data_IF_220893621878
#
_entry.id   IF_220893621878
#
_cell.length_a   1.000
_cell.length_b   1.000
_cell.length_c   1.000
_cell.angle_alpha   90.00
_cell.angle_beta   90.00
_cell.angle_gamma   90.00
#
_symmetry.space_group_name_H-M   'P 1'
#
loop_
_entity.id
_entity.type
_entity.pdbx_description
1 polymer ?
#
# COMPACT_ATOMS: atom_id res chain seq x y z
N UNK A 1 -70.17 -83.98 -34.30
CA UNK A 1 -70.78 -82.59 -34.43
C UNK A 1 -69.73 -81.46 -34.15
N UNK A 2 -69.70 -80.23 -34.41
CA UNK A 2 -69.13 -79.28 -34.50
C UNK A 2 -67.48 -79.16 -33.43
N UNK A 3 -66.66 -78.46 -33.93
CA UNK A 3 -65.60 -77.89 -32.48
C UNK A 3 -65.98 -76.91 -32.00
N UNK A 4 -65.49 -76.89 -30.61
CA UNK A 4 -64.92 -75.01 -29.68
C UNK A 4 -63.79 -74.97 -29.83
N UNK A 5 -63.70 -73.63 -30.72
CA UNK A 5 -62.45 -73.00 -30.85
C UNK A 5 -61.85 -72.40 -30.05
N UNK A 6 -60.50 -71.81 -29.70
CA UNK A 6 -59.69 -71.16 -29.67
C UNK A 6 -60.16 -69.81 -28.90
N UNK A 7 -59.66 -69.95 -27.41
CA UNK A 7 -59.23 -68.48 -27.54
C UNK A 7 -58.12 -68.59 -26.49
N UNK A 8 -57.12 -67.95 -27.20
CA UNK A 8 -55.72 -67.27 -26.54
C UNK A 8 -56.26 -66.58 -25.25
N UNK A 9 -55.37 -66.71 -24.19
CA UNK A 9 -55.44 -65.72 -23.31
C UNK A 9 -54.86 -63.89 -23.81
N UNK A 10 -55.41 -63.47 -24.10
CA UNK A 10 -54.76 -61.98 -24.08
C UNK A 10 -54.30 -61.63 -22.99
N UNK A 11 -52.93 -61.57 -22.74
CA UNK A 11 -51.89 -61.01 -22.06
C UNK A 11 -53.28 -59.72 -21.36
N UNK A 12 -53.38 -59.55 -20.59
CA UNK A 12 -54.24 -58.59 -19.76
C UNK A 12 -52.95 -56.77 -20.38
N UNK A 13 -53.53 -56.22 -21.44
CA UNK A 13 -53.15 -54.87 -21.68
C UNK A 13 -53.12 -53.90 -21.04
N UNK A 14 -52.88 -53.46 -19.38
CA UNK A 14 -52.49 -52.82 -18.84
C UNK A 14 -52.56 -51.77 -19.39
N UNK A 15 -53.54 -50.29 -19.05
CA UNK A 15 -53.08 -49.30 -19.64
C UNK A 15 -51.72 -48.46 -19.08
N UNK A 16 -51.50 -48.05 -19.76
CA UNK A 16 -49.90 -47.34 -19.54
C UNK A 16 -49.89 -46.76 -17.98
N UNK A 17 -51.25 -45.64 -17.42
CA UNK A 17 -51.37 -45.23 -16.49
C UNK A 17 -51.70 -46.15 -15.48
N UNK A 18 -52.20 -47.44 -15.27
CA UNK A 18 -52.55 -48.53 -14.33
C UNK A 18 -50.90 -49.07 -14.33
N UNK A 19 -50.35 -49.37 -15.11
CA UNK A 19 -48.79 -49.83 -15.14
C UNK A 19 -47.89 -48.81 -14.26
N UNK A 20 -48.27 -47.68 -14.48
CA UNK A 20 -47.06 -46.22 -14.31
C UNK A 20 -47.89 -46.51 -12.26
N UNK A 21 -49.51 -46.55 -12.10
CA UNK A 21 -49.66 -46.54 -11.02
C UNK A 21 -48.85 -47.96 -10.24
N UNK A 22 -49.17 -49.12 -10.48
CA UNK A 22 -48.65 -50.33 -9.83
C UNK A 22 -47.29 -49.73 -10.09
N UNK A 23 -46.56 -49.92 -11.09
CA UNK A 23 -44.90 -49.55 -10.64
C UNK A 23 -44.15 -48.74 -9.50
N UNK A 24 -45.48 -47.37 -9.51
CA UNK A 24 -44.88 -46.27 -8.27
C UNK A 24 -45.08 -46.97 -6.81
N UNK A 25 -46.74 -47.99 -6.81
CA UNK A 25 -46.69 -48.53 -5.89
C UNK A 25 -46.07 -49.59 -5.29
N UNK A 26 -45.55 -50.64 -6.26
CA UNK A 26 -44.17 -51.58 -5.94
C UNK A 26 -43.19 -50.87 -5.52
N UNK A 27 -43.03 -49.60 -6.12
CA UNK A 27 -41.42 -49.13 -5.57
C UNK A 27 -41.37 -48.25 -4.04
N UNK A 28 -42.79 -48.08 -3.96
CA UNK A 28 -42.93 -47.29 -2.51
C UNK A 28 -43.16 -48.77 -1.66
N UNK A 29 -43.78 -49.86 -1.59
CA UNK A 29 -44.11 -51.28 -0.65
C UNK A 29 -42.50 -51.42 -0.58
N UNK A 30 -41.77 -51.50 -1.85
CA UNK A 30 -39.99 -52.06 -1.36
C UNK A 30 -39.51 -51.05 -1.36
N UNK A 31 -39.93 -49.51 -0.25
CA UNK A 31 -39.11 -48.94 -0.24
C UNK A 31 -38.09 -48.02 -0.45
N UNK A 32 -37.47 -48.45 -1.89
CA UNK A 32 -36.76 -47.73 -3.21
C UNK A 32 -37.58 -46.94 -3.81
N UNK A 33 -38.65 -46.09 -3.21
CA UNK A 33 -38.57 -44.87 -3.96
C UNK A 33 -38.06 -43.52 -3.54
N UNK A 34 -37.59 -43.52 -2.34
CA UNK A 34 -37.11 -42.23 -1.81
C UNK A 34 -35.47 -42.67 -2.30
N UNK A 35 -34.93 -44.02 -2.48
CA UNK A 35 -33.31 -43.99 -3.00
C UNK A 35 -33.37 -43.79 -4.65
N UNK A 36 -34.75 -44.28 -5.40
CA UNK A 36 -34.48 -44.00 -6.68
C UNK A 36 -34.99 -42.16 -7.39
N UNK A 37 -35.79 -41.66 -5.92
CA UNK A 37 -35.89 -40.04 -5.99
C UNK A 37 -34.75 -39.54 -5.63
N UNK A 38 -34.14 -39.65 -4.84
CA UNK A 38 -32.77 -38.98 -4.45
C UNK A 38 -31.74 -39.23 -5.78
N UNK A 39 -32.11 -40.73 -6.17
CA UNK A 39 -30.78 -40.78 -8.26
C UNK A 39 -31.10 -40.13 -8.73
N UNK A 40 -32.70 -39.66 -8.81
CA UNK A 40 -33.29 -39.30 -10.28
C UNK A 40 -32.85 -37.49 -9.65
N UNK A 41 -32.51 -36.88 -8.78
CA UNK A 41 -32.49 -35.80 -8.09
C UNK A 41 -30.90 -35.49 -8.42
N UNK A 42 -29.82 -36.68 -8.19
CA UNK A 42 -28.70 -36.16 -8.42
C UNK A 42 -28.18 -36.24 -10.04
N UNK A 43 -28.93 -37.02 -10.66
CA UNK A 43 -28.76 -37.19 -12.36
C UNK A 43 -29.16 -36.09 -12.55
N UNK A 44 -30.39 -34.98 -12.55
CA UNK A 44 -31.18 -33.82 -12.71
C UNK A 44 -29.62 -32.95 -12.35
N UNK A 45 -29.37 -33.12 -11.27
CA UNK A 45 -28.35 -32.05 -10.57
C UNK A 45 -26.77 -31.94 -11.67
N UNK A 46 -26.30 -33.54 -11.65
CA UNK A 46 -25.21 -33.50 -12.56
C UNK A 46 -26.01 -33.47 -14.41
N UNK A 47 -26.72 -33.44 -14.42
CA UNK A 47 -27.29 -33.07 -15.91
C UNK A 47 -27.45 -31.50 -16.12
N UNK A 48 -27.86 -30.71 -14.91
CA UNK A 48 -27.93 -29.66 -15.16
C UNK A 48 -26.80 -28.94 -14.69
N UNK A 49 -25.39 -29.50 -14.46
CA UNK A 49 -24.55 -28.94 -13.83
C UNK A 49 -23.57 -29.18 -14.86
N UNK A 50 -24.06 -30.07 -15.73
CA UNK A 50 -23.03 -30.02 -17.58
C UNK A 50 -22.93 -28.97 -17.78
N UNK A 51 -21.74 -27.76 -18.71
CA UNK A 51 -21.88 -26.60 -19.12
C UNK A 51 -22.39 -26.48 -20.36
N UNK A 52 -22.90 -27.66 -21.07
CA UNK A 52 -23.38 -27.87 -22.58
C UNK A 52 -24.44 -27.68 -22.36
N UNK A 53 -25.72 -27.22 -21.50
CA UNK A 53 -27.20 -26.29 -21.60
C UNK A 53 -27.22 -25.21 -20.85
N UNK A 54 -25.93 -24.79 -19.98
CA UNK A 54 -26.04 -23.46 -19.55
C UNK A 54 -24.94 -22.56 -20.51
N UNK A 55 -25.84 -22.57 -21.79
CA UNK A 55 -24.83 -21.01 -22.68
C UNK A 55 -24.26 -20.30 -22.11
N UNK A 56 -23.16 -20.32 -22.68
CA UNK A 56 -21.96 -19.55 -21.62
C UNK A 56 -21.85 -18.65 -20.18
N UNK A 57 -22.03 -19.24 -18.85
CA UNK A 57 -22.42 -18.77 -17.75
C UNK A 57 -20.99 -18.97 -16.93
N UNK A 58 -19.73 -19.15 -17.72
CA UNK A 58 -18.40 -18.62 -17.59
C UNK A 58 -18.43 -17.19 -17.74
N UNK A 59 -17.98 -16.43 -15.93
CA UNK A 59 -17.77 -15.16 -16.36
C UNK A 59 -16.54 -14.89 -17.11
N UNK A 60 -17.29 -14.70 -18.41
CA UNK A 60 -16.16 -13.56 -19.48
C UNK A 60 -14.80 -13.99 -18.98
N UNK A 61 -14.15 -14.68 -19.10
CA UNK A 61 -12.97 -14.88 -19.05
C UNK A 61 -11.96 -14.28 -20.02
N UNK A 62 -11.61 -12.85 -18.68
CA UNK A 62 -10.85 -11.99 -19.31
C UNK A 62 -9.70 -12.94 -19.76
N UNK A 63 -9.42 -13.17 -20.55
CA UNK A 63 -8.03 -14.36 -20.24
C UNK A 63 -6.54 -13.41 -20.88
N UNK A 64 -6.50 -13.09 -19.44
CA UNK A 64 -5.09 -12.86 -18.88
C UNK A 64 -4.76 -13.84 -17.97
N UNK A 65 -3.73 -14.41 -17.78
CA UNK A 65 -3.24 -15.69 -17.13
C UNK A 65 -3.02 -14.91 -15.50
N UNK A 66 -2.63 -13.80 -15.45
CA UNK A 66 -2.49 -13.08 -13.86
C UNK A 66 -3.99 -12.62 -13.76
N UNK A 67 -5.18 -12.37 -14.31
CA UNK A 67 -6.31 -12.01 -13.75
C UNK A 67 -7.34 -13.23 -13.33
N UNK A 68 -6.87 -14.08 -13.66
CA UNK A 68 -7.52 -15.73 -13.26
C UNK A 68 -6.89 -16.37 -12.19
N UNK A 69 -5.59 -16.09 -11.35
CA UNK A 69 -4.78 -16.05 -10.43
C UNK A 69 -5.42 -15.08 -9.23
N UNK A 70 -5.77 -13.67 -9.89
CA UNK A 70 -6.04 -12.81 -8.83
C UNK A 70 -7.78 -12.96 -8.31
N UNK A 71 -8.42 -13.25 -9.52
CA UNK A 71 -9.59 -13.68 -8.96
C UNK A 71 -10.09 -15.13 -8.36
N UNK A 72 -9.07 -16.19 -8.25
CA UNK A 72 -9.06 -17.22 -7.46
C UNK A 72 -8.62 -17.06 -6.10
N UNK A 73 -7.43 -16.03 -5.66
CA UNK A 73 -6.94 -15.41 -4.56
C UNK A 73 -7.71 -14.28 -3.97
N UNK A 74 -8.69 -13.74 -4.92
CA UNK A 74 -9.88 -13.13 -4.26
C UNK A 74 -10.53 -14.31 -3.61
N UNK A 75 -11.33 -15.25 -4.61
CA UNK A 75 -12.77 -15.79 -4.08
C UNK A 75 -11.69 -16.80 -2.72
N UNK A 76 -10.37 -16.70 -2.51
CA UNK A 76 -9.93 -17.67 -1.26
C UNK A 76 -10.09 -16.97 -0.24
N UNK A 77 -9.89 -15.77 -0.20
CA UNK A 77 -9.57 -14.34 0.85
C UNK A 77 -11.76 -14.48 1.31
N UNK A 78 -12.49 -14.54 0.47
CA UNK A 78 -13.85 -14.40 0.88
C UNK A 78 -14.50 -15.95 1.04
N UNK A 79 -13.84 -17.05 0.76
CA UNK A 79 -14.26 -18.50 1.26
C UNK A 79 -13.42 -18.25 3.02
N UNK A 80 -12.18 -18.08 3.19
CA UNK A 80 -11.79 -18.32 4.40
C UNK A 80 -12.37 -16.99 5.52
N UNK A 81 -12.58 -16.16 4.75
CA UNK A 81 -13.69 -15.27 5.51
C UNK A 81 -15.35 -16.31 6.17
N UNK A 82 -15.79 -16.63 4.95
CA UNK A 82 -17.24 -17.50 5.14
C UNK A 82 -17.07 -18.40 5.74
N UNK A 83 -15.86 -19.48 6.05
CA UNK A 83 -15.14 -20.53 6.89
C UNK A 83 -15.55 -19.68 8.22
N UNK A 84 -14.44 -18.75 8.47
CA UNK A 84 -13.91 -18.13 9.76
C UNK A 84 -15.54 -17.86 10.27
N UNK A 85 -16.70 -17.26 10.03
CA UNK A 85 -17.33 -16.44 10.40
C UNK A 85 -18.73 -17.93 10.46
N UNK A 86 -17.89 -18.96 9.99
CA UNK A 86 -19.07 -20.43 10.11
C UNK A 86 -20.68 -19.76 9.41
N UNK A 87 -20.59 -19.03 7.95
CA UNK A 87 -21.52 -19.64 7.23
C UNK A 87 -21.38 -20.77 6.05
N UNK A 88 -21.91 -21.33 6.53
CA UNK A 88 -21.72 -23.04 6.14
C UNK A 88 -22.41 -23.18 5.06
N UNK A 89 -23.84 -22.36 4.87
CA UNK A 89 -24.64 -22.62 3.68
C UNK A 89 -24.31 -21.46 2.68
N UNK A 90 -23.91 -20.37 3.01
CA UNK A 90 -23.36 -19.36 2.21
C UNK A 90 -22.13 -20.40 1.29
N UNK A 91 -21.54 -20.92 1.89
CA UNK A 91 -20.20 -21.47 2.00
C UNK A 91 -20.18 -22.43 0.77
N UNK A 92 -21.23 -23.53 0.99
CA UNK A 92 -21.84 -24.42 0.56
C UNK A 92 -22.09 -23.93 -0.84
N UNK A 93 -22.70 -22.90 -1.43
CA UNK A 93 -23.27 -22.69 -2.71
C UNK A 93 -21.87 -21.85 -3.48
N UNK A 94 -21.49 -20.60 -2.71
CA UNK A 94 -19.62 -19.89 -2.93
C UNK A 94 -18.56 -20.97 -3.51
N UNK A 95 -18.64 -22.01 -3.09
CA UNK A 95 -17.51 -22.99 -4.35
C UNK A 95 -18.10 -23.39 -5.32
N UNK A 96 -19.32 -24.18 -5.53
CA UNK A 96 -19.69 -24.22 -7.23
C UNK A 96 -19.53 -23.05 -8.09
N UNK A 97 -20.35 -21.90 -7.40
CA UNK A 97 -21.00 -20.60 -8.03
C UNK A 97 -19.26 -20.21 -8.63
N UNK A 98 -18.52 -20.10 -7.41
CA UNK A 98 -16.99 -19.16 -7.46
C UNK A 98 -15.81 -19.98 -8.66
N UNK A 99 -16.10 -21.04 -8.85
CA UNK A 99 -15.40 -22.35 -9.38
C UNK A 99 -14.29 -22.18 -8.41
N UNK A 100 -14.35 -22.22 -7.50
CA UNK A 100 -13.38 -22.57 -6.17
C UNK A 100 -12.94 -23.70 -5.96
N UNK A 101 -12.19 -24.84 -6.13
CA UNK A 101 -12.16 -26.25 -5.78
C UNK A 101 -11.31 -26.03 -4.42
N UNK A 102 -12.20 -26.96 -3.08
CA UNK A 102 -12.12 -26.99 -1.62
C UNK A 102 -10.34 -26.90 -1.58
N UNK A 103 -9.56 -27.45 -2.67
CA UNK A 103 -8.24 -28.29 -2.76
C UNK A 103 -7.55 -26.99 -3.19
N UNK A 104 -7.74 -26.23 -3.81
CA UNK A 104 -7.38 -24.91 -4.76
C UNK A 104 -7.58 -23.52 -3.76
N UNK A 105 -7.71 -23.70 -2.77
CA UNK A 105 -7.63 -22.15 -2.08
C UNK A 105 -6.39 -21.67 -1.13
N UNK A 106 -5.82 -20.56 -1.86
CA UNK A 106 -4.87 -20.09 -1.77
C UNK A 106 -4.47 -20.21 -0.31
N UNK A 107 -3.00 -20.51 0.64
CA UNK A 107 -2.67 -20.22 2.10
C UNK A 107 -2.39 -18.69 1.95
N UNK A 108 -2.37 -18.41 3.39
CA UNK A 108 -1.76 -17.36 3.57
C UNK A 108 -0.46 -16.81 2.81
N UNK A 109 0.68 -17.53 2.89
CA UNK A 109 1.59 -17.18 2.41
C UNK A 109 1.74 -17.14 0.89
N UNK A 110 0.70 -18.03 -0.07
CA UNK A 110 0.56 -17.68 -1.33
C UNK A 110 -0.25 -16.58 -1.82
N UNK A 111 -1.21 -15.77 -0.74
CA UNK A 111 -1.59 -14.72 -1.24
C UNK A 111 -0.94 -13.46 -0.93
N UNK A 112 0.21 -13.62 -0.18
CA UNK A 112 1.03 -12.38 0.46
C UNK A 112 2.04 -12.70 -0.73
N UNK A 113 2.79 -13.46 -1.56
CA UNK A 113 3.10 -13.43 -2.64
C UNK A 113 2.71 -13.01 -3.77
N UNK A 114 1.30 -13.47 -4.09
CA UNK A 114 0.27 -12.42 -5.19
C UNK A 114 0.20 -11.63 -4.96
N UNK A 115 0.03 -10.78 -3.84
CA UNK A 115 -0.38 -9.44 -3.21
C UNK A 115 1.51 -8.86 -4.09
N UNK A 116 2.20 -9.35 -3.89
CA UNK A 116 3.47 -8.88 -3.70
C UNK A 116 4.47 -8.11 -2.65
N UNK A 117 3.77 -8.49 -1.13
CA UNK A 117 3.94 -8.01 -0.06
C UNK A 117 5.51 -8.06 -0.07
N UNK A 118 6.34 -7.15 0.36
CA UNK A 118 7.93 -7.54 0.04
C UNK A 118 7.81 -7.73 1.57
N UNK A 119 8.77 -9.57 1.87
CA UNK A 119 9.08 -10.28 2.60
C UNK A 119 9.57 -9.64 4.22
N UNK A 120 10.69 -8.72 4.02
CA UNK A 120 11.39 -7.82 4.37
C UNK A 120 10.84 -6.37 5.21
N UNK A 121 9.24 -6.51 5.09
CA UNK A 121 8.25 -4.89 5.24
C UNK A 121 8.13 -5.31 6.65
N UNK A 122 7.56 -4.19 7.29
CA UNK A 122 7.21 -4.19 8.17
C UNK A 122 5.72 -4.82 8.83
N UNK A 123 5.29 -5.03 7.70
CA UNK A 123 3.84 -5.26 6.88
C UNK A 123 3.69 -6.79 7.39
N UNK A 124 4.39 -7.32 6.12
CA UNK A 124 4.85 -8.92 6.19
C UNK A 124 4.75 -10.00 7.68
N UNK A 125 6.01 -9.01 8.29
CA UNK A 125 6.24 -9.67 9.92
C UNK A 125 5.30 -9.46 10.59
N UNK A 126 4.44 -8.78 10.34
CA UNK A 126 3.18 -8.29 11.16
C UNK A 126 1.88 -9.32 11.00
N UNK A 127 1.88 -9.43 9.59
CA UNK A 127 0.80 -10.45 9.13
C UNK A 127 1.27 -11.67 9.48
N UNK A 128 2.28 -12.08 9.02
CA UNK A 128 2.81 -13.53 9.23
C UNK A 128 3.21 -14.10 11.29
N UNK A 129 3.38 -12.77 12.09
CA UNK A 129 3.12 -13.44 12.98
C UNK A 129 2.24 -13.03 14.22
N UNK A 130 1.07 -12.48 13.31
CA UNK A 130 -0.11 -11.93 14.09
C UNK A 130 -1.34 -13.09 14.19
N UNK A 131 -1.12 -14.25 13.12
CA UNK A 131 -1.92 -14.95 12.82
C UNK A 131 -2.22 -16.31 13.80
N UNK A 132 -1.23 -16.16 15.20
CA UNK A 132 -1.79 -16.68 16.09
C UNK A 132 -2.67 -16.16 17.43
N UNK A 133 -3.09 -14.77 16.96
CA UNK A 133 -4.40 -14.02 18.25
C UNK A 133 -5.08 -13.71 18.29
N UNK A 134 -5.83 -13.61 16.73
CA UNK A 134 -6.98 -12.99 16.86
C UNK A 134 -7.62 -13.46 15.58
N UNK A 135 -7.57 -15.12 15.50
CA UNK A 135 -8.13 -16.19 14.99
C UNK A 135 -9.69 -16.03 14.38
N UNK A 136 -10.33 -15.04 14.85
CA UNK A 136 -12.28 -15.42 14.72
C UNK A 136 -12.38 -14.76 13.51
N UNK A 137 -11.70 -13.77 12.89
CA UNK A 137 -12.24 -12.88 11.76
C UNK A 137 -11.36 -12.80 10.74
N UNK A 138 -11.01 -14.49 10.43
CA UNK A 138 -10.66 -14.27 8.84
C UNK A 138 -9.25 -13.61 8.28
N UNK A 139 -8.59 -14.23 7.60
CA UNK A 139 -7.40 -13.54 7.27
C UNK A 139 -7.20 -11.99 6.49
N UNK A 140 -8.69 -12.06 6.06
CA UNK A 140 -8.78 -10.86 5.28
C UNK A 140 -8.98 -10.05 6.04
N UNK A 141 -9.65 -9.60 7.69
CA UNK A 141 -10.11 -8.44 8.44
C UNK A 141 -8.73 -8.26 9.18
N UNK A 142 -7.91 -9.30 9.14
CA UNK A 142 -6.93 -8.99 9.57
C UNK A 142 -5.88 -8.52 8.87
N UNK A 143 -5.88 -8.68 7.49
CA UNK A 143 -4.95 -7.61 6.77
C UNK A 143 -4.91 -6.22 6.25
N UNK A 144 -6.62 -6.22 6.51
CA UNK A 144 -6.93 -4.79 6.87
C UNK A 144 -6.95 -4.02 7.74
N UNK A 145 -7.04 -4.74 9.28
CA UNK A 145 -6.39 -4.01 10.36
C UNK A 145 -4.92 -3.40 10.66
N UNK A 146 -3.71 -4.77 10.16
CA UNK A 146 -2.57 -4.00 9.35
C UNK A 146 -2.60 -3.38 8.58
N UNK A 147 -3.16 -3.15 7.46
CA UNK A 147 -3.03 -1.90 6.16
C UNK A 147 -3.28 -1.21 7.32
N UNK A 148 -4.65 -0.30 7.96
CA UNK A 148 -4.69 0.23 8.33
C UNK A 148 -3.96 1.00 9.91
N UNK A 149 -3.51 -0.10 10.26
CA UNK A 149 -2.11 0.26 11.54
C UNK A 149 -1.19 0.62 10.89
N UNK A 150 -0.40 0.42 9.88
CA UNK A 150 0.65 0.42 8.26
C UNK A 150 0.31 2.04 8.39
N UNK A 151 -0.79 2.26 7.86
CA UNK A 151 -0.96 3.96 7.30
C UNK A 151 -0.99 5.11 8.38
N UNK A 152 -1.82 4.47 9.76
CA UNK A 152 -1.78 5.32 11.01
C UNK A 152 -0.37 5.41 11.13
N UNK A 153 0.28 4.17 11.44
CA UNK A 153 1.52 4.29 11.96
C UNK A 153 2.78 5.23 10.91
N UNK A 154 2.83 5.35 9.64
CA UNK A 154 3.60 6.08 8.92
C UNK A 154 2.42 7.87 8.50
N UNK A 155 1.35 7.99 9.13
CA UNK A 155 1.41 9.10 9.14
C UNK A 155 1.38 10.07 10.53
N UNK A 156 1.73 9.02 11.44
CA UNK A 156 2.80 9.77 12.98
C UNK A 156 3.94 9.52 12.57
N UNK A 157 4.62 9.29 11.56
CA UNK A 157 5.88 8.97 10.65
C UNK A 157 5.81 10.52 10.04
N UNK A 158 4.71 11.05 9.85
CA UNK A 158 4.73 11.83 8.30
C UNK A 158 4.05 13.18 8.52
N UNK A 159 3.46 13.36 9.80
CA UNK A 159 3.13 14.63 10.78
C UNK A 159 3.43 15.39 11.51
N UNK A 160 4.68 15.01 11.92
CA UNK A 160 5.05 16.08 12.83
C UNK A 160 7.05 16.40 12.42
N UNK A 161 6.79 17.42 11.99
CA UNK A 161 8.42 18.13 12.51
C UNK A 161 9.13 17.97 12.81
N UNK A 162 10.49 17.58 12.04
CA UNK A 162 11.66 17.20 12.72
C UNK A 162 11.61 17.61 14.24
N UNK A 163 11.88 16.42 14.73
CA UNK A 163 12.56 15.96 16.08
C UNK A 163 11.48 15.43 16.43
N UNK A 164 11.59 13.39 17.15
CA UNK A 164 12.58 13.12 17.71
C UNK A 164 12.19 11.52 17.85
N UNK A 165 13.54 10.47 18.06
CA UNK A 165 13.90 10.12 18.78
C UNK A 165 13.30 8.45 18.58
N UNK A 166 14.77 7.10 17.68
CA UNK A 166 15.65 6.81 18.72
C UNK A 166 16.12 5.71 17.85
N UNK A 167 17.30 5.91 16.82
CA UNK A 167 18.09 5.03 16.10
C UNK A 167 18.82 5.43 15.82
N UNK A 168 20.44 5.08 16.99
CA UNK A 168 21.61 5.96 16.71
C UNK A 168 21.86 7.23 16.78
N UNK A 169 21.14 7.92 17.92
CA UNK A 169 21.75 9.12 18.41
C UNK A 169 23.22 9.76 18.92
N UNK A 170 23.85 8.59 19.15
CA UNK A 170 25.20 8.50 19.54
C UNK A 170 26.74 8.53 18.24
N UNK A 171 25.55 8.25 17.10
CA UNK A 171 26.34 8.42 15.97
C UNK A 171 26.67 9.10 15.35
N UNK A 172 25.45 9.87 14.94
CA UNK A 172 25.29 11.22 14.01
C UNK A 172 25.69 12.35 14.59
N UNK A 173 25.96 12.71 16.06
CA UNK A 173 26.00 14.19 16.63
C UNK A 173 27.63 13.66 16.54
N UNK A 174 28.53 12.32 17.07
CA UNK A 174 29.63 12.16 16.92
C UNK A 174 30.41 12.02 15.21
N UNK A 175 29.56 11.79 14.77
CA UNK A 175 29.88 11.66 13.25
C UNK A 175 29.84 12.97 12.93
N UNK A 176 29.14 14.18 13.28
CA UNK A 176 29.31 15.47 12.64
C UNK A 176 30.47 15.80 12.96
N UNK A 177 30.73 16.03 14.44
CA UNK A 177 31.72 16.14 15.23
C UNK A 177 33.16 15.96 14.74
N UNK A 178 33.26 14.47 14.30
CA UNK A 178 34.22 13.79 13.95
C UNK A 178 34.28 14.39 12.55
N UNK A 179 33.44 15.11 11.71
CA UNK A 179 33.34 15.82 10.63
C UNK A 179 34.28 16.95 11.22
N UNK A 180 33.51 18.08 11.83
CA UNK A 180 34.36 19.42 12.11
C UNK A 180 35.33 19.52 12.46
N UNK A 181 36.08 18.32 13.16
CA UNK A 181 37.42 18.24 13.84
C UNK A 181 38.46 18.13 12.51
N UNK A 182 37.50 16.65 11.64
CA UNK A 182 38.57 16.68 10.79
C UNK A 182 38.83 17.78 9.64
N UNK A 183 37.47 19.06 9.64
CA UNK A 183 37.91 20.12 8.97
C UNK A 183 38.65 21.14 9.64
N UNK A 184 38.44 21.41 11.25
CA UNK A 184 39.16 21.82 11.84
C UNK A 184 40.58 22.03 12.03
N UNK A 185 41.46 20.67 11.33
CA UNK A 185 42.77 20.82 11.02
C UNK A 185 42.87 21.03 9.61
N UNK A 186 42.07 20.61 8.76
CA UNK A 186 42.42 21.38 6.61
C UNK A 186 42.08 22.60 7.38
N UNK A 187 42.02 23.80 7.91
CA UNK A 187 42.33 25.10 7.86
C UNK A 187 43.63 25.98 8.01
N UNK A 188 44.32 25.42 6.99
CA UNK A 188 45.53 26.60 6.98
C UNK A 188 45.11 27.60 6.28
N UNK A 189 43.96 28.28 5.48
CA UNK A 189 43.66 28.99 4.90
C UNK A 189 43.43 29.92 6.05
N UNK A 190 42.81 29.98 7.30
CA UNK A 190 42.20 30.67 7.99
C UNK A 190 43.60 31.37 8.52
N UNK A 191 44.49 31.46 8.46
CA UNK A 191 45.93 31.93 8.88
C UNK A 191 45.96 33.16 7.75
N UNK A 192 46.03 32.62 6.63
CA UNK A 192 45.98 33.36 5.48
C UNK A 192 44.83 34.77 5.11
N UNK A 193 43.45 34.22 5.46
CA UNK A 193 41.67 35.24 5.54
C UNK A 193 42.92 36.11 6.93
N UNK A 194 43.01 35.98 8.28
CA UNK A 194 43.52 36.70 9.50
C UNK A 194 44.75 37.72 8.97
N UNK A 195 45.89 37.22 7.86
CA UNK A 195 46.80 38.04 7.97
C UNK A 195 46.33 39.04 6.55
N UNK A 196 45.50 38.81 5.49
CA UNK A 196 44.86 39.30 4.86
C UNK A 196 43.45 40.76 5.32
N UNK A 197 42.74 40.02 6.50
CA UNK A 197 41.97 41.01 7.18
C UNK A 197 42.91 42.00 7.82
N UNK A 198 43.99 41.61 8.47
CA UNK A 198 45.01 43.03 9.69
C UNK A 198 45.42 43.90 8.54
N UNK A 199 45.82 43.49 6.93
CA UNK A 199 46.55 43.98 5.81
C UNK A 199 45.21 45.54 5.17
N UNK A 200 44.01 44.48 5.17
CA UNK A 200 43.19 45.96 4.56
C UNK A 200 42.60 46.80 5.73
N UNK A 201 42.49 46.16 6.69
CA UNK A 201 42.55 47.11 8.03
C UNK A 201 43.54 48.06 8.03
N UNK A 202 45.01 48.28 7.68
CA UNK A 202 46.24 48.54 8.20
C UNK A 202 45.87 49.85 6.69
N UNK A 203 45.76 49.73 5.43
CA UNK A 203 44.94 50.04 4.54
C UNK A 203 44.33 51.03 4.40
N UNK A 204 42.64 50.56 5.30
CA UNK A 204 42.16 51.68 5.51
C UNK A 204 42.32 52.62 6.46
N UNK A 205 43.12 52.17 7.61
CA UNK A 205 43.49 53.31 8.41
C UNK A 205 44.09 54.52 8.05
N UNK A 206 45.32 53.92 6.69
CA UNK A 206 46.30 54.88 6.04
C UNK A 206 45.37 55.83 5.35
N UNK A 207 44.57 55.17 4.56
CA UNK A 207 43.66 56.32 3.37
C UNK A 207 43.26 57.05 4.45
N UNK A 208 42.50 56.98 5.79
CA UNK A 208 41.47 57.33 6.51
C UNK A 208 42.35 58.83 7.42
N UNK A 209 43.83 58.10 7.21
CA UNK A 209 44.70 59.51 7.99
C UNK A 209 45.29 60.45 6.82
N UNK A 210 46.05 59.54 5.55
CA UNK A 210 46.03 60.66 4.74
C UNK A 210 44.59 61.35 4.33
N UNK A 211 43.15 61.28 4.43
CA UNK A 211 42.40 62.37 4.17
C UNK A 211 42.02 63.00 5.32
N UNK A 212 42.49 62.65 6.25
CA UNK A 212 42.54 63.68 7.35
C UNK A 212 43.31 64.88 7.41
N UNK A 213 45.01 64.19 6.73
CA UNK A 213 45.77 64.91 6.78
C UNK A 213 45.47 66.19 5.76
N UNK A 214 45.21 65.75 4.58
CA UNK A 214 45.18 66.55 3.27
C UNK A 214 43.57 67.61 3.58
N UNK A 215 42.56 67.47 4.31
CA UNK A 215 41.58 67.89 5.16
C UNK A 215 41.99 69.10 6.03
N UNK A 216 42.99 68.77 6.57
CA UNK A 216 43.56 69.65 7.91
C UNK A 216 44.22 70.45 6.59
N UNK A 217 45.36 69.91 5.66
CA UNK A 217 46.11 70.99 4.72
C UNK A 217 45.41 72.29 3.76
N UNK A 218 44.03 71.99 3.86
CA UNK A 218 43.23 72.44 2.50
C UNK A 218 43.01 73.12 3.77
N UNK A 219 42.28 72.95 5.00
CA UNK A 219 41.68 74.02 5.93
C UNK A 219 42.59 75.20 6.15
N UNK A 220 43.50 74.90 6.79
CA UNK A 220 45.17 75.48 6.61
C UNK A 220 45.10 76.66 5.85
N UNK A 221 45.36 76.36 4.19
CA UNK A 221 45.17 76.90 3.18
C UNK A 221 44.07 78.36 3.37
N UNK A 222 42.76 77.43 3.40
CA UNK A 222 41.61 78.21 3.45
C UNK A 222 41.59 79.61 4.38
N UNK A 223 42.14 78.99 5.83
CA UNK A 223 42.09 80.29 6.25
C UNK A 223 43.18 80.78 6.25
N UNK A 224 44.33 80.80 5.91
CA UNK A 224 45.07 82.03 5.92
C UNK A 224 45.03 82.46 4.58
N UNK A 225 44.67 82.44 3.79
CA UNK A 225 44.08 83.20 2.64
C UNK A 225 42.99 84.36 2.72
N UNK A 226 41.83 83.42 3.69
CA UNK A 226 40.39 84.35 3.95
C UNK A 226 41.44 85.24 5.30
N UNK A 227 42.21 85.08 6.46
CA UNK A 227 43.06 85.94 7.16
C UNK A 227 43.72 87.28 6.17
N UNK A 228 44.69 86.26 5.30
CA UNK A 228 45.37 87.24 4.02
C UNK A 228 44.59 88.70 3.60
N UNK A 229 43.38 87.85 3.14
CA UNK A 229 42.17 89.07 2.70
C UNK A 229 41.77 89.68 3.50
N UNK A 230 41.50 89.68 4.69
CA UNK A 230 40.52 90.28 6.06
C UNK A 230 41.78 91.73 6.09
N UNK A 231 43.46 91.02 6.32
CA UNK A 231 44.21 92.14 5.88
C UNK A 231 44.32 93.01 5.41
N UNK A 232 44.35 92.80 4.25
CA UNK A 232 44.53 93.40 2.63
C UNK A 232 43.41 94.53 2.71
N UNK A 233 41.93 94.54 3.30
CA UNK A 233 40.94 94.62 3.26
C UNK A 233 40.90 95.61 4.22
N UNK A 234 41.69 95.61 5.35
CA UNK A 234 41.89 96.69 6.68
C UNK A 234 42.78 97.46 6.31
N UNK A 235 43.62 97.23 5.40
CA UNK A 235 44.80 97.88 5.15
C UNK A 235 44.27 99.31 4.15
N UNK A 236 43.03 98.81 2.81
CA UNK A 236 42.66 99.22 2.14
C UNK A 236 42.05 100.42 2.86
N UNK A 237 41.23 99.92 3.89
CA UNK A 237 40.24 100.71 4.70
C UNK A 237 40.81 102.08 5.49
N UNK A 238 42.42 101.64 5.86
CA UNK A 238 43.01 102.63 6.52
C UNK A 238 44.00 103.73 5.52
N UNK A 239 43.96 103.81 4.35
CA UNK A 239 44.65 104.47 3.44
C UNK A 239 43.14 105.06 2.71
N UNK A 240 42.08 105.34 2.57
CA UNK A 240 41.22 106.79 2.63
C UNK A 240 41.08 107.04 3.93
#
# INVERSE_FOLDING_TARGET
>A
MMAQSNMFTVADVLSQDELRKKLYQTFKDRGILDTLKTQLRNQLIHELMHPVLSGELQPRSISVEGSSLLIGASNSLVADHLQRCGYEYSLSVFFPESGLAKEKVFTMQDLLQLIKINPTSSLYKSLVSGSDKENQKGFLMHFLKELAEYHQAKESCNMETQTSSTFNRDSLAEKLQLIDDQFADAYPQRIKFESLEIKLNEYKREIEEQLRAEMCQKLKFFKDTEIAKIKMEAKKKKKK
#
